data_IF_676597130698
#
_entry.id   IF_676597130698
#
_cell.length_a   1.000
_cell.length_b   1.000
_cell.length_c   1.000
_cell.angle_alpha   90.00
_cell.angle_beta   90.00
_cell.angle_gamma   90.00
#
_symmetry.space_group_name_H-M   'P 1'
#
loop_
_entity.id
_entity.type
_entity.pdbx_description
1 polymer ?
#
# COMPACT_ATOMS: atom_id res chain seq x y z
N UNK A 1 -27.46 21.69 3.85
CA UNK A 1 -27.01 20.96 2.44
C UNK A 1 -25.85 21.13 2.28
N UNK A 2 -24.98 21.10 2.34
CA UNK A 2 -22.99 20.85 3.29
C UNK A 2 -22.62 20.10 2.02
N UNK A 3 -21.61 20.39 2.26
CA UNK A 3 -20.34 19.73 1.91
C UNK A 3 -20.38 18.07 2.71
N UNK A 4 -21.13 17.84 3.34
CA UNK A 4 -21.28 16.23 3.71
C UNK A 4 -22.27 15.83 2.88
N UNK A 5 -23.22 16.50 2.63
CA UNK A 5 -24.35 15.65 1.49
C UNK A 5 -23.39 15.66 -0.10
N UNK A 6 -22.48 16.25 -0.29
CA UNK A 6 -21.76 16.24 -1.17
C UNK A 6 -20.68 15.10 -1.45
N UNK A 7 -19.85 14.77 0.49
CA UNK A 7 -19.03 13.79 -0.02
C UNK A 7 -20.13 12.45 0.26
N UNK A 8 -21.23 12.38 0.77
CA UNK A 8 -22.18 11.45 1.15
C UNK A 8 -22.71 10.65 -0.55
N UNK A 9 -22.95 12.02 -1.88
CA UNK A 9 -23.76 11.69 -2.95
C UNK A 9 -22.41 11.28 -4.06
N UNK A 10 -20.77 11.95 -3.79
CA UNK A 10 -20.08 11.29 -4.33
C UNK A 10 -19.16 10.94 -4.50
N UNK A 11 -19.08 10.26 -2.52
CA UNK A 11 -17.79 9.45 -2.07
C UNK A 11 -18.28 7.92 -1.80
N UNK A 12 -18.48 7.15 -2.23
CA UNK A 12 -18.82 6.01 -1.48
C UNK A 12 -18.21 5.93 0.40
N UNK A 13 -18.98 5.01 0.58
CA UNK A 13 -19.22 4.85 2.03
C UNK A 13 -17.67 3.82 2.12
N UNK A 14 -17.20 3.22 0.82
CA UNK A 14 -16.45 2.34 0.88
C UNK A 14 -15.19 2.94 0.76
N UNK A 15 -14.85 3.91 0.14
CA UNK A 15 -13.64 4.96 0.04
C UNK A 15 -13.25 5.22 1.63
N UNK A 16 -14.05 5.66 2.27
CA UNK A 16 -13.69 6.50 3.44
C UNK A 16 -13.90 5.20 4.56
N UNK A 17 -14.13 4.09 4.01
CA UNK A 17 -13.66 2.62 4.38
C UNK A 17 -12.48 2.02 3.79
N UNK A 18 -11.70 2.51 3.23
CA UNK A 18 -10.65 2.10 2.80
C UNK A 18 -9.63 3.52 3.05
N UNK A 19 -9.93 4.67 3.51
CA UNK A 19 -8.98 5.60 3.86
C UNK A 19 -9.20 5.39 5.88
N UNK A 20 -9.61 5.08 6.01
CA UNK A 20 -10.12 4.49 7.65
C UNK A 20 -9.31 3.39 7.81
N UNK A 21 -9.22 2.06 7.18
CA UNK A 21 -8.30 1.20 6.83
C UNK A 21 -6.71 1.37 7.13
N UNK A 22 -6.24 2.07 5.66
CA UNK A 22 -5.11 2.22 5.55
C UNK A 22 -4.86 3.46 6.47
N UNK A 23 -5.09 4.35 7.28
CA UNK A 23 -5.12 5.42 8.40
C UNK A 23 -4.48 4.22 9.38
N UNK A 24 -6.05 3.45 9.76
CA UNK A 24 -5.33 2.35 11.03
C UNK A 24 -3.93 1.69 10.63
N UNK A 25 -4.22 1.33 9.04
CA UNK A 25 -2.32 0.32 9.46
C UNK A 25 -1.08 1.55 9.49
N UNK A 26 -0.93 2.82 8.77
CA UNK A 26 -0.15 3.76 8.89
C UNK A 26 0.02 4.12 10.23
N UNK A 27 -1.08 4.56 11.03
CA UNK A 27 -1.00 4.36 12.62
C UNK A 27 -0.23 3.64 13.46
N UNK A 28 -0.21 2.56 13.31
CA UNK A 28 -0.34 0.74 14.19
C UNK A 28 1.18 0.69 13.49
N UNK A 29 1.82 0.80 12.46
CA UNK A 29 3.16 0.97 11.94
C UNK A 29 3.70 2.03 13.11
N UNK A 30 3.63 3.46 13.19
CA UNK A 30 3.99 4.46 13.85
C UNK A 30 3.95 3.72 15.62
N UNK A 31 3.08 3.36 16.17
CA UNK A 31 2.71 2.49 17.16
C UNK A 31 4.09 1.45 17.66
N UNK A 32 4.27 0.56 16.02
CA UNK A 32 4.99 -0.14 16.70
C UNK A 32 6.71 0.37 16.85
N UNK A 33 6.77 1.84 16.31
CA UNK A 33 8.25 2.10 16.50
C UNK A 33 8.45 3.40 17.43
N UNK A 34 7.89 3.64 18.60
CA UNK A 34 8.01 4.05 19.54
C UNK A 34 7.59 3.40 20.84
N UNK A 35 8.58 4.08 21.93
CA UNK A 35 8.79 3.50 23.05
C UNK A 35 7.41 2.56 24.32
N UNK A 36 7.39 1.58 24.22
CA UNK A 36 6.17 0.42 24.77
C UNK A 36 5.79 1.47 26.21
N UNK A 37 4.81 1.60 26.46
CA UNK A 37 4.55 1.73 27.71
C UNK A 37 3.14 0.72 27.79
N UNK A 38 2.56 0.20 28.70
CA UNK A 38 0.92 -0.18 29.06
C UNK A 38 -0.14 -0.11 28.02
N UNK A 39 -0.17 1.41 28.20
CA UNK A 39 -1.28 2.03 27.34
C UNK A 39 -1.03 1.63 25.72
N UNK A 40 0.53 2.13 25.41
CA UNK A 40 0.58 2.01 23.86
C UNK A 40 0.27 0.34 23.50
N UNK A 41 1.05 -0.35 24.27
CA UNK A 41 0.71 -1.60 23.92
C UNK A 41 -0.31 -2.43 23.56
N UNK A 42 -1.07 -2.00 24.64
CA UNK A 42 -2.81 -2.35 24.87
C UNK A 42 -3.45 -1.52 23.14
N UNK A 43 -3.08 -0.61 22.91
CA UNK A 43 -3.33 0.28 21.98
C UNK A 43 -2.98 -0.31 20.52
N UNK A 44 -1.83 -0.93 20.71
CA UNK A 44 -0.87 -2.08 19.26
C UNK A 44 -1.50 -3.06 19.19
N UNK A 45 -1.80 -3.69 19.96
CA UNK A 45 -2.46 -4.87 20.08
C UNK A 45 -3.96 -4.52 19.36
N UNK A 46 -4.52 -3.87 20.16
CA UNK A 46 -6.13 -3.82 19.80
C UNK A 46 -6.37 -3.16 18.07
N UNK A 47 -5.22 -2.50 17.47
CA UNK A 47 -4.78 -1.68 16.47
C UNK A 47 -4.58 -3.41 15.68
N UNK A 48 -3.63 -4.09 15.65
CA UNK A 48 -3.51 -5.23 15.14
C UNK A 48 -4.31 -6.38 14.74
N UNK A 49 -5.03 -6.48 16.11
CA UNK A 49 -6.40 -7.06 16.47
C UNK A 49 -7.45 -6.97 15.37
N UNK A 50 -8.08 -5.19 15.30
CA UNK A 50 -8.60 -4.57 14.04
C UNK A 50 -8.01 -5.07 12.67
N UNK A 51 -7.09 -4.57 12.20
CA UNK A 51 -6.38 -5.10 11.04
C UNK A 51 -6.16 -6.37 10.25
N UNK A 52 -6.20 -7.38 11.82
CA UNK A 52 -6.73 -8.76 11.13
C UNK A 52 -7.94 -9.93 11.02
N UNK A 53 -8.69 -8.73 11.31
CA UNK A 53 -10.11 -9.03 11.83
C UNK A 53 -10.95 -8.21 11.07
N UNK A 54 -10.83 -7.02 10.29
CA UNK A 54 -11.51 -6.40 9.29
C UNK A 54 -11.47 -6.91 8.07
N UNK A 55 -12.72 -7.22 7.39
CA UNK A 55 -12.51 -7.11 5.85
C UNK A 55 -12.03 -6.34 4.40
N UNK A 56 -10.97 -6.67 4.38
CA UNK A 56 -10.34 -5.85 3.19
C UNK A 56 -11.98 -4.81 2.46
N UNK A 57 -11.34 -3.63 1.96
CA UNK A 57 -12.25 -2.66 1.25
C UNK A 57 -12.32 -3.58 0.17
N UNK A 58 -13.58 -3.21 -0.51
CA UNK A 58 -13.92 -3.72 -1.70
C UNK A 58 -14.80 -2.86 -2.02
N UNK A 59 -14.47 -2.36 -3.90
CA UNK A 59 -15.00 -1.72 -4.71
C UNK A 59 -16.51 -1.89 -4.81
N UNK A 60 -17.60 -1.24 -4.42
CA UNK A 60 -18.27 -1.43 -4.49
C UNK A 60 -19.27 -0.53 -5.90
N UNK A 61 -18.46 0.44 -6.32
CA UNK A 61 -18.50 0.81 -7.69
C UNK A 61 -17.91 1.80 -8.32
N UNK A 62 -17.64 2.96 -9.31
CA UNK A 62 -16.82 3.34 -9.48
C UNK A 62 -16.25 4.49 -8.96
N UNK A 63 -16.56 5.11 -7.91
CA UNK A 63 -16.21 5.78 -7.26
C UNK A 63 -15.44 5.83 -5.50
N UNK A 64 -15.33 3.98 -5.42
CA UNK A 64 -14.66 3.77 -4.83
C UNK A 64 -13.18 3.00 -5.12
N UNK A 65 -12.07 3.99 -4.96
CA UNK A 65 -11.01 3.67 -5.99
C UNK A 65 -10.29 3.51 -5.05
N UNK A 66 -10.14 4.39 -3.97
CA UNK A 66 -8.52 4.12 -2.84
C UNK A 66 -8.04 2.94 -2.37
N UNK A 67 -9.26 1.85 -2.79
CA UNK A 67 -8.66 0.40 -1.99
C UNK A 67 -7.31 0.04 -2.44
N UNK A 68 -6.70 0.87 -3.13
CA UNK A 68 -4.85 0.24 -3.23
C UNK A 68 -4.32 0.94 -2.00
N UNK A 69 -4.90 1.71 -1.62
CA UNK A 69 -3.94 2.60 -0.55
C UNK A 69 -4.52 1.57 0.96
N UNK A 70 -5.73 0.77 1.06
CA UNK A 70 -5.53 0.10 2.14
C UNK A 70 -4.46 -1.16 2.07
N UNK A 71 -4.70 -1.61 0.97
CA UNK A 71 -4.26 -2.54 0.33
C UNK A 71 -2.75 -2.96 0.58
N UNK A 72 -1.61 -1.27 -0.17
CA UNK A 72 -0.75 -1.58 0.00
C UNK A 72 -0.28 -1.26 1.77
N UNK A 73 -0.82 -0.33 2.45
CA UNK A 73 -0.43 -0.12 4.01
C UNK A 73 -0.91 -1.26 4.52
N UNK A 74 -1.46 -2.00 4.54
CA UNK A 74 -2.06 -2.95 5.33
C UNK A 74 -1.30 -4.38 5.53
N UNK A 75 -0.85 -4.31 4.11
CA UNK A 75 0.09 -5.36 3.80
C UNK A 75 1.42 -5.27 4.11
N UNK A 76 1.92 -4.19 4.19
CA UNK A 76 3.20 -3.79 4.90
C UNK A 76 2.89 -3.70 6.44
N UNK A 77 2.09 -3.09 6.83
CA UNK A 77 1.89 -3.25 8.36
C UNK A 77 2.06 -4.58 9.13
N UNK A 78 0.98 -5.44 8.28
CA UNK A 78 1.06 -6.79 8.74
C UNK A 78 2.71 -7.49 8.39
N UNK A 79 3.51 -7.21 7.81
CA UNK A 79 4.76 -7.74 7.32
C UNK A 79 5.81 -7.53 8.44
N UNK A 80 5.42 -5.73 8.72
CA UNK A 80 6.35 -5.23 9.79
C UNK A 80 5.83 -6.09 11.49
N UNK A 81 4.43 -6.24 11.21
CA UNK A 81 3.77 -6.87 13.01
C UNK A 81 4.39 -8.50 12.82
N UNK A 82 4.66 -9.12 11.68
CA UNK A 82 5.25 -10.52 11.86
C UNK A 82 6.60 -10.24 11.77
N UNK A 83 7.70 -9.25 11.61
CA UNK A 83 9.08 -9.34 12.42
C UNK A 83 8.96 -8.59 13.61
N UNK A 84 8.13 -8.00 14.07
CA UNK A 84 8.33 -7.74 15.42
C UNK A 84 8.46 -8.34 16.37
N UNK A 85 9.42 -8.48 17.49
CA UNK A 85 9.55 -9.49 18.47
C UNK A 85 8.56 -9.49 19.54
N UNK A 86 6.93 -8.66 19.89
CA UNK A 86 6.49 -8.45 20.58
C UNK A 86 5.00 -9.47 20.26
N UNK A 87 5.23 -10.12 19.01
CA UNK A 87 4.09 -10.75 18.12
C UNK A 87 4.67 -11.93 17.73
N UNK A 88 5.34 -12.74 18.49
CA UNK A 88 5.73 -14.01 17.99
C UNK A 88 5.19 -15.35 17.84
N UNK A 89 4.35 -14.83 18.66
CA UNK A 89 3.31 -16.56 19.18
C UNK A 89 2.63 -17.54 17.32
N UNK A 90 2.99 -18.27 17.79
CA UNK A 90 2.16 -19.44 16.42
C UNK A 90 0.68 -18.49 16.11
N UNK A 91 -0.21 -17.83 17.03
CA UNK A 91 -1.15 -17.32 16.70
C UNK A 91 -1.11 -16.02 15.68
N UNK A 92 -0.32 -15.34 16.27
CA UNK A 92 -0.18 -13.87 15.81
C UNK A 92 0.46 -14.14 14.50
N UNK A 93 1.24 -15.11 14.43
CA UNK A 93 2.28 -15.57 13.15
C UNK A 93 1.57 -16.17 11.77
N UNK A 94 0.29 -16.88 12.28
CA UNK A 94 -0.50 -17.72 11.15
C UNK A 94 -1.32 -16.09 11.32
N UNK A 95 -2.37 -15.68 11.97
CA UNK A 95 -2.94 -14.18 11.45
C UNK A 95 -2.29 -13.23 10.63
N UNK A 96 -1.55 -13.13 10.63
CA UNK A 96 -0.78 -12.29 10.08
C UNK A 96 -0.51 -12.88 8.51
N UNK A 97 0.17 -14.33 8.58
CA UNK A 97 0.55 -14.47 7.19
C UNK A 97 -1.07 -14.59 6.42
N UNK A 98 -1.41 -14.92 7.29
CA UNK A 98 -3.17 -15.39 6.58
C UNK A 98 -3.77 -14.25 5.49
N UNK A 99 -3.86 -13.11 6.71
CA UNK A 99 -4.65 -12.05 6.01
C UNK A 99 -3.48 -10.95 5.39
N UNK A 100 -2.06 -11.25 5.59
CA UNK A 100 -1.05 -10.27 4.24
C UNK A 100 -1.44 -11.29 2.94
N UNK A 101 -1.39 -12.40 3.12
CA UNK A 101 -1.48 -12.81 1.74
C UNK A 101 -3.16 -13.01 1.11
N UNK A 102 -3.95 -12.40 1.41
CA UNK A 102 -5.03 -11.94 1.00
C UNK A 102 -5.07 -10.94 0.62
N UNK A 103 -4.22 -9.64 1.42
CA UNK A 103 -4.08 -8.50 0.68
C UNK A 103 -3.03 -8.42 -0.26
N UNK A 104 -1.70 -9.41 -0.61
CA UNK A 104 -0.86 -9.51 -1.68
C UNK A 104 -1.64 -10.01 -2.65
N UNK A 105 -2.53 -10.60 -2.61
CA UNK A 105 -3.40 -11.21 -3.49
C UNK A 105 -4.38 -10.53 -4.49
N UNK A 106 -4.38 -9.51 -3.16
CA UNK A 106 -5.20 -8.08 -4.03
C UNK A 106 -4.29 -7.29 -4.82
N UNK A 107 -3.46 -7.56 -4.34
CA UNK A 107 -2.15 -5.93 -5.00
C UNK A 107 -1.89 -6.82 -6.25
N UNK A 108 -1.49 -8.41 -6.57
CA UNK A 108 -1.02 -9.14 -7.40
C UNK A 108 -2.10 -8.86 -8.34
N UNK A 109 -3.72 -8.87 -7.81
CA UNK A 109 -4.31 -8.75 -9.04
C UNK A 109 -4.56 -7.44 -9.91
N UNK A 110 -4.44 -6.27 -9.50
CA UNK A 110 -4.03 -5.20 -9.37
C UNK A 110 -2.91 -4.23 -9.57
N UNK A 111 -2.10 -5.14 -9.87
CA UNK A 111 -0.82 -4.59 -10.57
C UNK A 111 -0.70 -3.82 -12.00
N UNK A 112 -0.24 -2.87 -12.43
CA UNK A 112 -0.64 -1.88 -13.36
C UNK A 112 0.49 -3.32 -14.59
N UNK A 113 0.18 -3.34 -15.65
CA UNK A 113 1.32 -4.38 -17.03
C UNK A 113 2.26 -3.79 -16.67
N UNK A 114 2.88 -2.29 -16.27
CA UNK A 114 4.34 -1.54 -16.26
C UNK A 114 4.98 -2.37 -15.17
N UNK A 115 4.17 -2.89 -13.89
CA UNK A 115 4.78 -3.38 -12.67
C UNK A 115 4.36 -2.68 -11.62
N UNK A 116 3.63 -1.85 -11.53
CA UNK A 116 3.34 -0.63 -10.21
C UNK A 116 1.89 -0.61 -9.53
N UNK A 117 1.98 0.07 -8.60
CA UNK A 117 0.74 0.55 -8.26
C UNK A 117 0.26 2.06 -8.23
N UNK A 118 -1.10 2.12 -8.38
CA UNK A 118 -1.67 3.46 -8.17
C UNK A 118 -2.66 3.58 -7.11
N UNK A 119 -3.55 4.66 -6.82
CA UNK A 119 -4.09 4.76 -4.86
C UNK A 119 -5.02 3.93 -5.60
N UNK A 120 -5.23 3.39 -6.89
CA UNK A 120 -6.90 2.91 -7.42
C UNK A 120 -6.73 1.70 -7.83
N UNK A 121 -7.51 0.80 -7.39
CA UNK A 121 -8.30 -0.99 -8.18
C UNK A 121 -7.97 -0.32 -9.50
N UNK A 122 -7.64 -1.39 -10.48
CA UNK A 122 -8.49 -1.19 -11.80
C UNK A 122 -9.81 -1.36 -11.74
N UNK A 123 -10.77 -0.74 -12.96
CA UNK A 123 -12.12 -0.87 -13.34
C UNK A 123 -12.73 -2.38 -12.81
N UNK A 124 -14.02 -2.42 -12.67
CA UNK A 124 -14.84 -3.24 -11.98
C UNK A 124 -14.65 -4.49 -13.06
N UNK A 125 -14.71 -4.50 -14.50
CA UNK A 125 -14.75 -5.44 -14.71
C UNK A 125 -13.52 -5.42 -16.02
N UNK A 126 -12.61 -6.62 -16.08
CA UNK A 126 -11.34 -7.08 -16.78
C UNK A 126 -10.59 -6.21 -17.41
N UNK A 127 -10.33 -4.90 -16.89
CA UNK A 127 -9.35 -4.26 -17.29
C UNK A 127 -8.19 -4.08 -16.54
N UNK A 128 -6.87 -4.34 -16.66
CA UNK A 128 -5.59 -3.80 -15.45
C UNK A 128 -6.06 -2.06 -15.19
N UNK A 129 -5.63 -1.90 -13.34
CA UNK A 129 -5.09 -0.55 -13.32
C UNK A 129 -4.56 0.15 -14.87
N UNK A 130 -4.68 1.43 -14.92
CA UNK A 130 -3.95 2.16 -16.24
C UNK A 130 -3.00 3.23 -15.55
N UNK A 131 -3.05 3.25 -14.33
CA UNK A 131 -2.07 4.27 -13.77
C UNK A 131 -1.26 3.80 -12.29
N UNK A 132 -0.21 4.04 -12.18
CA UNK A 132 0.64 3.94 -11.29
C UNK A 132 1.91 4.84 -10.72
N UNK A 133 1.98 5.15 -9.59
CA UNK A 133 3.25 5.80 -8.98
C UNK A 133 4.45 5.24 -8.42
N UNK A 134 5.47 6.38 -8.77
CA UNK A 134 6.89 5.41 -8.16
C UNK A 134 7.22 5.25 -6.68
N UNK A 135 6.43 6.27 -6.02
CA UNK A 135 6.37 6.07 -4.59
C UNK A 135 5.67 5.34 -3.94
N UNK A 136 4.22 4.88 -4.39
CA UNK A 136 3.24 4.13 -4.16
C UNK A 136 3.83 2.55 -4.52
N UNK A 137 4.37 2.50 -5.70
CA UNK A 137 5.47 1.37 -5.54
C UNK A 137 6.42 0.89 -4.83
N UNK A 138 7.50 1.73 -4.33
CA UNK A 138 8.51 2.14 -3.66
C UNK A 138 8.27 1.41 -2.43
N UNK A 139 7.11 2.04 -1.81
CA UNK A 139 6.98 1.46 -0.21
C UNK A 139 6.59 0.27 -0.18
N UNK A 140 5.93 -0.85 -0.87
CA UNK A 140 5.37 -1.66 -0.94
C UNK A 140 6.81 -2.77 -1.13
N UNK A 141 8.12 -2.60 -1.64
CA UNK A 141 8.87 -3.68 -2.57
C UNK A 141 9.74 -4.00 -1.14
N UNK A 142 10.53 -3.38 0.05
CA UNK A 142 11.08 -3.89 1.12
C UNK A 142 10.20 -4.82 1.77
N UNK A 143 8.46 -4.62 2.04
CA UNK A 143 7.84 -5.49 2.62
C UNK A 143 7.55 -7.19 1.67
N UNK A 144 7.24 -6.65 0.06
CA UNK A 144 7.09 -8.24 -0.61
C UNK A 144 8.87 -8.84 -0.75
N UNK A 145 9.84 -8.56 -0.43
CA UNK A 145 11.24 -9.17 0.01
C UNK A 145 11.03 -9.54 1.82
N UNK A 146 10.73 -8.83 2.52
CA UNK A 146 10.58 -9.66 3.81
C UNK A 146 9.42 -10.86 3.68
N UNK A 147 8.24 -10.72 3.13
CA UNK A 147 7.13 -11.58 3.43
C UNK A 147 7.54 -12.59 2.76
N UNK A 148 8.51 -12.84 1.54
CA UNK A 148 8.98 -13.66 1.13
C UNK A 148 10.18 -14.44 1.47
N UNK A 149 10.84 -13.86 2.04
CA UNK A 149 12.21 -14.57 3.28
C UNK A 149 11.40 -15.32 4.61
N UNK A 150 10.49 -14.43 4.84
CA UNK A 150 9.71 -15.07 5.98
C UNK A 150 8.51 -16.67 5.42
N UNK A 151 8.46 -16.71 3.82
CA UNK A 151 8.01 -18.01 3.56
C UNK A 151 6.58 -17.81 3.19
N UNK A 152 6.22 -16.16 3.15
CA UNK A 152 4.75 -15.93 2.53
C UNK A 152 5.14 -16.68 1.26
N UNK A 153 3.43 -16.89 0.69
CA UNK A 153 3.44 -17.03 -0.48
C UNK A 153 3.37 -16.13 -1.65
N UNK A 154 4.39 -15.34 -1.44
CA UNK A 154 4.67 -14.50 -2.64
C UNK A 154 5.07 -14.24 -3.89
N UNK A 155 3.96 -14.33 -5.16
CA UNK A 155 4.84 -14.36 -6.51
C UNK A 155 5.62 -13.97 -6.77
N UNK A 156 7.43 -14.01 -7.28
CA UNK A 156 8.42 -13.01 -7.48
C UNK A 156 8.45 -12.34 -8.69
N UNK A 157 7.31 -12.73 -9.63
CA UNK A 157 6.87 -11.65 -10.74
C UNK A 157 6.18 -10.54 -10.16
N UNK A 158 5.35 -10.72 -9.23
CA UNK A 158 5.04 -9.34 -8.58
C UNK A 158 6.08 -8.09 -8.21
N UNK A 159 7.20 -8.91 -7.42
CA UNK A 159 7.76 -7.99 -6.94
C UNK A 159 9.20 -7.80 -8.36
N UNK A 160 9.84 -8.36 -8.84
CA UNK A 160 9.92 -8.15 -9.85
C UNK A 160 9.77 -6.99 -11.44
N UNK A 161 8.30 -7.38 -10.94
CA UNK A 161 7.60 -6.01 -11.83
C UNK A 161 7.82 -4.61 -10.85
N UNK A 162 7.20 -4.64 -9.51
CA UNK A 162 7.80 -3.40 -8.70
C UNK A 162 8.74 -2.64 -8.95
N UNK A 163 10.22 -3.19 -9.13
CA UNK A 163 11.44 -2.92 -9.31
C UNK A 163 12.10 -2.51 -10.13
N UNK A 164 11.27 -3.33 -11.49
CA UNK A 164 11.65 -3.02 -12.99
C UNK A 164 10.84 -1.22 -13.02
N UNK A 165 9.24 -1.23 -12.49
CA UNK A 165 8.57 -0.35 -12.76
C UNK A 165 9.39 1.13 -12.27
N UNK A 166 10.30 0.83 -10.94
CA UNK A 166 10.41 2.11 -10.13
C UNK A 166 11.78 2.60 -10.81
N UNK A 167 12.50 1.18 -11.70
CA UNK A 167 13.91 1.59 -11.94
C UNK A 167 13.61 2.35 -13.69
N UNK A 168 12.67 2.15 -14.19
CA UNK A 168 11.95 2.92 -15.41
C UNK A 168 11.47 4.31 -14.73
N UNK A 169 11.43 4.55 -13.98
CA UNK A 169 11.11 5.77 -13.34
C UNK A 169 12.35 6.85 -13.12
N UNK A 170 12.95 5.67 -12.77
CA UNK A 170 14.60 6.83 -12.59
C UNK A 170 14.92 7.67 -13.39
N UNK A 171 15.43 8.71 -12.87
CA UNK A 171 16.23 10.10 -13.93
C UNK A 171 17.91 9.99 -13.71
N UNK A 172 18.10 10.67 -14.93
CA UNK A 172 19.46 10.87 -14.60
C UNK A 172 20.35 11.38 -13.66
N UNK A 173 19.76 12.68 -13.21
CA UNK A 173 20.04 12.70 -11.80
C UNK A 173 19.51 12.52 -10.36
N UNK A 174 19.07 11.20 -10.26
CA UNK A 174 18.92 11.06 -9.04
C UNK A 174 17.57 11.15 -8.47
N UNK A 175 16.69 11.59 -9.46
CA UNK A 175 15.31 11.87 -8.87
C UNK A 175 14.36 10.77 -9.89
N UNK A 176 12.91 10.41 -8.96
CA UNK A 176 12.56 9.66 -9.41
C UNK A 176 10.74 10.78 -10.37
N UNK A 177 10.79 10.28 -11.79
CA UNK A 177 9.31 10.52 -11.78
C UNK A 177 7.84 10.17 -11.25
N UNK A 178 7.06 10.55 -11.19
CA UNK A 178 6.45 10.17 -10.22
C UNK A 178 5.15 9.28 -10.80
N UNK A 179 5.39 9.47 -12.07
CA UNK A 179 4.46 8.09 -13.26
C UNK A 179 5.02 8.27 -14.05
N UNK A 180 4.78 6.86 -15.05
CA UNK A 180 5.48 6.90 -16.61
C UNK A 180 4.15 7.25 -17.63
N UNK A 181 3.34 8.05 -17.28
CA UNK A 181 2.23 8.50 -18.13
C UNK A 181 3.09 10.14 -18.69
N UNK A 182 3.85 10.77 -17.87
CA UNK A 182 4.34 11.76 -18.83
C UNK A 182 5.53 11.63 -18.86
N UNK A 183 5.98 11.84 -19.94
CA UNK A 183 7.47 12.05 -20.51
C UNK A 183 8.18 13.36 -20.01
N UNK A 184 8.92 13.25 -19.13
CA UNK A 184 9.32 14.49 -18.59
C UNK A 184 11.02 14.41 -19.87
N UNK A 185 11.26 15.62 -20.34
CA UNK A 185 12.54 15.64 -21.55
C UNK A 185 13.67 15.68 -20.09
N UNK A 186 14.84 15.30 -20.88
CA UNK A 186 16.05 14.49 -19.85
C UNK A 186 16.87 15.67 -19.57
N UNK A 187 16.18 17.01 -20.58
CA UNK A 187 16.35 18.43 -20.18
C UNK A 187 16.49 19.47 -18.78
N UNK A 188 14.74 19.06 -18.99
CA UNK A 188 13.63 19.26 -18.08
C UNK A 188 14.38 18.80 -16.36
N UNK A 189 14.98 17.40 -16.59
CA UNK A 189 14.74 17.06 -15.65
C UNK A 189 16.16 17.43 -14.71
N UNK A 190 17.11 17.69 -15.46
CA UNK A 190 18.70 18.32 -14.86
C UNK A 190 18.86 19.65 -14.86
N UNK A 191 17.58 20.28 -15.14
CA UNK A 191 17.32 21.86 -14.64
C UNK A 191 16.92 21.69 -13.49
N UNK A 192 15.51 21.02 -13.04
CA UNK A 192 15.09 20.94 -11.50
C UNK A 192 15.69 20.88 -10.26
N UNK A 193 17.12 19.86 -10.46
CA UNK A 193 17.91 20.22 -9.24
C UNK A 193 18.68 21.52 -9.09
N UNK A 194 19.12 21.96 -9.90
CA UNK A 194 19.95 23.37 -9.98
C UNK A 194 18.74 24.77 -9.11
N UNK A 195 17.34 24.54 -8.86
CA UNK A 195 16.78 25.64 -8.73
C UNK A 195 16.19 24.89 -7.49
N UNK A 196 16.78 23.96 -6.68
CA UNK A 196 16.65 23.82 -5.12
C UNK A 196 17.35 23.97 -4.36
N UNK A 197 17.91 25.18 -4.48
CA UNK A 197 19.08 25.29 -4.00
C UNK A 197 18.36 26.47 -2.84
#
# INVERSE_FOLDING_TARGET
>A
STVESLFETNYSKASFYAWKVAGGAISTMALMKVDETPERRVALERALQYLVSTDRPKRGNDWDIDNNWAALYVFICLVEAANDPRFQSADWQKRFQERGTEYFQHLAANQEPKGGWGYYEGPVVGRHPSWSTSFATACVIPALVEAKEMGWPIDPKVNDGAVHYVQTCALPNGAYQYDLRTIIPTNLATENIDNVK
#
